data_IF_430859488000
#
_entry.id   IF_430859488000
#
_cell.length_a   1.000
_cell.length_b   1.000
_cell.length_c   1.000
_cell.angle_alpha   90.00
_cell.angle_beta   90.00
_cell.angle_gamma   90.00
#
_symmetry.space_group_name_H-M   'P 1'
#
loop_
_entity.id
_entity.type
_entity.pdbx_description
1 polymer ?
#
# COMPACT_ATOMS: atom_id res chain seq x y z
N UNK A 1 -4.55 -9.25 -9.72
CA UNK A 1 -4.80 -7.49 -9.78
C UNK A 1 -3.40 -7.08 -10.42
N UNK A 2 -2.73 -7.07 -11.40
CA UNK A 2 -1.47 -6.81 -11.64
C UNK A 2 -0.83 -5.16 -11.49
N UNK A 3 -0.22 -4.67 -10.95
CA UNK A 3 0.84 -3.18 -10.85
C UNK A 3 0.62 -2.99 -12.72
N UNK A 4 -0.07 -2.37 -13.35
CA UNK A 4 -0.13 -1.32 -14.28
C UNK A 4 0.82 -0.15 -14.65
N UNK A 5 1.84 -0.78 -14.03
CA UNK A 5 3.18 0.68 -13.93
C UNK A 5 3.19 0.83 -15.25
N UNK A 6 3.76 2.41 -15.61
CA UNK A 6 3.82 2.84 -16.25
C UNK A 6 4.73 2.12 -17.73
N UNK A 7 5.98 1.84 -17.00
CA UNK A 7 7.16 1.20 -17.33
C UNK A 7 6.50 -0.26 -17.90
N UNK A 8 5.98 -0.92 -16.86
CA UNK A 8 5.43 -2.44 -17.73
C UNK A 8 4.60 -2.06 -18.80
N UNK A 9 3.78 -1.25 -19.04
CA UNK A 9 2.94 -0.90 -20.25
C UNK A 9 3.99 -0.17 -21.38
N UNK A 10 4.54 0.39 -21.32
CA UNK A 10 5.59 0.67 -22.17
C UNK A 10 6.68 -0.94 -22.49
N UNK A 11 6.66 -1.53 -21.56
CA UNK A 11 7.23 -2.92 -22.18
C UNK A 11 6.67 -3.73 -22.80
N UNK A 12 5.18 -3.70 -22.47
CA UNK A 12 4.35 -4.65 -23.15
C UNK A 12 3.79 -4.10 -24.86
N UNK A 13 3.40 -3.11 -24.61
CA UNK A 13 3.87 -2.11 -26.33
C UNK A 13 4.43 -1.87 -27.21
N UNK A 14 5.90 -1.98 -26.75
CA UNK A 14 7.57 -2.09 -27.53
C UNK A 14 7.35 -3.94 -28.13
N UNK A 15 6.75 -4.72 -27.38
CA UNK A 15 6.70 -5.84 -27.86
C UNK A 15 6.02 -6.33 -28.66
N UNK A 16 4.62 -5.46 -29.00
CA UNK A 16 3.33 -6.02 -29.79
C UNK A 16 3.20 -5.33 -30.79
N UNK A 17 3.67 -3.99 -30.92
CA UNK A 17 2.83 -3.12 -31.42
C UNK A 17 4.27 -2.24 -32.12
N UNK A 18 4.43 -1.35 -33.12
CA UNK A 18 5.36 -0.36 -33.23
C UNK A 18 4.53 0.79 -33.92
N UNK A 19 4.87 1.84 -33.60
CA UNK A 19 4.39 3.37 -34.95
C UNK A 19 5.01 4.32 -34.25
N UNK A 20 5.35 5.63 -35.39
CA UNK A 20 6.10 7.02 -35.02
C UNK A 20 5.19 7.26 -33.68
N UNK A 21 6.42 7.92 -32.90
CA UNK A 21 5.89 8.46 -31.09
C UNK A 21 5.14 7.48 -30.53
N UNK A 22 5.01 6.16 -30.64
CA UNK A 22 4.13 5.96 -29.95
C UNK A 22 4.50 5.60 -28.35
N UNK A 23 5.88 6.48 -28.06
CA UNK A 23 6.04 6.61 -26.60
C UNK A 23 5.48 7.19 -26.01
N UNK A 24 5.62 8.17 -26.63
CA UNK A 24 5.05 9.82 -26.06
C UNK A 24 3.17 9.64 -26.02
N UNK A 25 2.91 9.26 -27.19
CA UNK A 25 1.20 8.72 -27.24
C UNK A 25 0.46 7.40 -26.32
N UNK A 26 1.63 6.94 -25.80
CA UNK A 26 1.31 5.63 -25.12
C UNK A 26 1.18 6.42 -23.33
N UNK A 27 2.50 7.32 -23.22
CA UNK A 27 2.32 8.22 -21.73
C UNK A 27 1.17 8.69 -21.10
N UNK A 28 0.94 10.10 -22.87
CA UNK A 28 0.00 10.77 -22.59
C UNK A 28 -1.62 10.22 -22.47
N UNK A 29 -2.05 8.70 -23.27
CA UNK A 29 -2.83 8.24 -22.77
C UNK A 29 -2.85 7.30 -21.36
N UNK A 30 -1.66 6.64 -20.86
CA UNK A 30 -1.65 6.51 -19.44
C UNK A 30 -2.06 7.52 -18.49
N UNK A 31 -1.71 9.02 -18.63
CA UNK A 31 -1.68 9.83 -17.66
C UNK A 31 -3.56 10.49 -17.69
N UNK A 32 -3.93 10.19 -19.51
CA UNK A 32 -5.14 10.69 -19.27
C UNK A 32 -6.08 9.49 -18.78
N UNK A 33 -6.06 8.17 -18.88
CA UNK A 33 -7.00 7.53 -18.72
C UNK A 33 -7.56 6.92 -17.29
N UNK A 34 -9.12 7.33 -16.87
CA UNK A 34 -9.24 7.49 -15.68
C UNK A 34 -9.38 5.61 -15.21
N UNK A 35 -9.43 4.87 -15.79
CA UNK A 35 -9.44 3.42 -15.39
C UNK A 35 -8.01 3.08 -14.84
N UNK A 36 -7.13 3.67 -15.70
CA UNK A 36 -5.61 3.47 -15.21
C UNK A 36 -5.30 3.96 -13.62
N UNK A 37 -6.07 5.48 -13.82
CA UNK A 37 -5.75 5.67 -12.06
C UNK A 37 -6.17 5.28 -11.10
N UNK A 38 -7.49 5.01 -11.30
CA UNK A 38 -8.46 3.87 -10.24
C UNK A 38 -7.72 2.53 -10.31
N UNK A 39 -7.08 2.04 -11.01
CA UNK A 39 -6.59 0.82 -10.78
C UNK A 39 -5.67 0.98 -10.45
N UNK A 40 -4.90 1.08 -10.68
CA UNK A 40 -3.30 1.60 -10.19
C UNK A 40 -3.14 2.43 -8.56
N UNK A 41 -3.37 1.82 -8.07
CA UNK A 41 -2.95 1.92 -6.35
C UNK A 41 -1.88 2.98 -6.39
N UNK A 42 -1.61 4.06 -6.13
CA UNK A 42 -0.64 4.91 -6.48
C UNK A 42 -0.25 4.52 -4.48
N UNK A 43 0.62 4.37 -4.72
CA UNK A 43 1.38 3.99 -3.26
C UNK A 43 1.58 5.37 -3.18
N UNK A 44 0.73 6.00 -1.88
CA UNK A 44 0.74 6.79 -1.20
C UNK A 44 2.02 8.06 -1.54
N UNK A 45 2.50 8.96 -1.44
CA UNK A 45 3.27 10.04 -0.82
C UNK A 45 4.15 9.35 -0.12
N UNK A 46 5.20 8.96 -0.08
CA UNK A 46 5.96 8.52 0.93
C UNK A 46 6.22 9.03 1.99
N UNK A 47 5.85 7.80 3.25
CA UNK A 47 5.57 8.06 4.73
C UNK A 47 6.78 9.36 5.17
N UNK A 48 5.57 10.45 5.23
CA UNK A 48 5.96 11.66 5.93
C UNK A 48 7.49 10.94 6.99
N UNK A 49 8.31 12.50 7.82
CA UNK A 49 9.26 11.77 8.83
C UNK A 49 8.18 11.64 10.42
N UNK A 50 8.70 10.03 10.64
CA UNK A 50 7.98 10.04 11.77
C UNK A 50 7.98 11.46 12.58
N UNK A 51 6.55 11.82 13.18
CA UNK A 51 6.89 12.84 14.30
C UNK A 51 7.49 12.83 15.39
N UNK A 52 8.03 13.36 15.64
CA UNK A 52 8.80 13.31 17.27
C UNK A 52 7.52 13.31 18.43
N UNK A 53 7.91 12.05 19.30
CA UNK A 53 7.11 12.24 20.44
C UNK A 53 7.94 13.10 21.42
N UNK A 54 8.19 14.21 22.30
CA UNK A 54 8.35 14.33 22.99
C UNK A 54 8.71 13.54 24.28
N UNK A 55 10.26 13.09 24.57
CA UNK A 55 10.41 12.06 25.48
C UNK A 55 9.43 13.32 26.95
N UNK A 56 9.06 11.78 27.99
CA UNK A 56 8.28 11.95 29.09
C UNK A 56 9.59 12.33 30.07
N UNK A 57 9.80 13.46 31.31
CA UNK A 57 10.46 13.89 31.94
C UNK A 57 10.34 12.83 33.27
N UNK A 58 8.67 12.71 33.55
CA UNK A 58 8.54 12.16 34.75
C UNK A 58 8.13 10.82 34.69
N UNK A 59 8.13 9.71 35.73
CA UNK A 59 7.05 8.52 35.46
C UNK A 59 5.83 8.76 35.85
N UNK A 60 4.86 8.40 34.54
CA UNK A 60 3.25 8.17 34.41
C UNK A 60 3.25 9.75 33.72
N UNK A 61 3.81 10.18 33.05
CA UNK A 61 3.46 11.46 32.01
C UNK A 61 3.01 11.27 30.62
N UNK A 62 3.14 10.08 30.23
CA UNK A 62 2.54 9.67 29.06
C UNK A 62 2.41 8.17 28.60
N UNK A 63 0.96 7.81 28.53
CA UNK A 63 0.73 6.16 28.59
C UNK A 63 0.12 6.30 26.89
N UNK A 64 0.42 5.82 26.25
CA UNK A 64 -0.16 5.23 24.86
C UNK A 64 -0.70 4.28 25.14
N UNK A 65 -1.78 4.03 24.70
CA UNK A 65 -2.84 2.77 24.45
C UNK A 65 -3.26 2.01 23.22
N UNK A 66 -3.08 0.89 22.54
CA UNK A 66 -3.98 0.53 21.47
C UNK A 66 -4.54 -0.60 21.98
N UNK A 67 -6.17 -0.85 21.27
CA UNK A 67 -7.22 -1.89 21.07
C UNK A 67 -6.47 -2.96 20.01
N UNK A 68 -6.06 -4.13 20.68
CA UNK A 68 -5.79 -5.13 20.02
C UNK A 68 -7.14 -6.09 19.89
N UNK A 69 -7.45 -6.56 18.74
CA UNK A 69 -9.07 -7.11 18.20
C UNK A 69 -8.45 -7.99 17.90
N UNK A 70 -9.32 -9.46 17.53
CA UNK A 70 -9.33 -10.53 16.58
C UNK A 70 -8.47 -11.52 17.18
N UNK A 71 -8.60 -11.33 18.43
CA UNK A 71 -7.61 -12.70 19.05
C UNK A 71 -8.75 -13.92 19.54
N UNK A 72 -8.36 -14.59 19.30
CA UNK A 72 -9.25 -16.08 19.47
C UNK A 72 -9.66 -16.56 20.72
N UNK A 73 -10.81 -16.67 21.03
CA UNK A 73 -11.55 -16.83 22.04
C UNK A 73 -10.52 -18.09 22.46
N UNK A 74 -10.56 -18.01 24.03
CA UNK A 74 -10.04 -18.83 24.57
C UNK A 74 -10.22 -20.29 24.34
N UNK A 75 -9.68 -20.91 24.16
CA UNK A 75 -9.80 -22.76 23.89
C UNK A 75 -9.82 -22.91 25.65
N UNK A 76 -11.41 -23.69 25.87
CA UNK A 76 -11.64 -23.83 27.25
C UNK A 76 -10.38 -25.43 27.50
N UNK A 77 -9.56 -25.12 28.01
CA UNK A 77 -8.37 -26.55 28.43
C UNK A 77 -9.29 -27.41 29.43
N UNK A 78 -9.83 -28.10 28.91
CA UNK A 78 -11.25 -28.72 29.32
C UNK A 78 -9.91 -29.97 29.95
N UNK A 79 -10.01 -29.56 31.45
CA UNK A 79 -9.25 -31.02 32.42
C UNK A 79 -9.84 -32.04 31.95
N UNK A 80 -8.45 -33.00 31.36
CA UNK A 80 -8.73 -34.12 30.98
C UNK A 80 -9.45 -35.34 32.50
N UNK A 81 -10.76 -35.50 31.84
CA UNK A 81 -11.69 -36.74 32.81
C UNK A 81 -10.85 -37.70 33.30
N UNK A 82 -10.91 -38.00 34.61
CA UNK A 82 -10.32 -38.80 35.30
C UNK A 82 -10.57 -40.24 34.90
#
# INVERSE_FOLDING_TARGET
MGDMSEDRTKERVSSTAWWPKWEQELSEYINTCERCHKGNRKHGKKYGLLQHIEEPKHPWETINLDWVTGLAQEEKRTSMPD
#
